data_IF_853509359256
#
_entry.id   IF_853509359256
#
_cell.length_a   1.000
_cell.length_b   1.000
_cell.length_c   1.000
_cell.angle_alpha   90.00
_cell.angle_beta   90.00
_cell.angle_gamma   90.00
#
_symmetry.space_group_name_H-M   'P 1'
#
loop_
_entity.id
_entity.type
_entity.pdbx_description
1 polymer ?
#
# COMPACT_ATOMS: atom_id res chain seq x y z
N UNK A 1 -32.88 -9.84 -4.08
CA UNK A 1 -31.35 -9.86 -3.43
C UNK A 1 -30.99 -8.45 -2.37
N UNK A 2 -31.63 -9.19 -1.33
CA UNK A 2 -31.06 -8.19 0.04
C UNK A 2 -29.05 -7.85 0.50
N UNK A 3 -28.87 -6.63 0.02
CA UNK A 3 -27.40 -6.47 0.70
C UNK A 3 -27.66 -6.69 2.02
N UNK A 4 -26.54 -7.70 2.09
CA UNK A 4 -25.95 -7.96 3.46
C UNK A 4 -25.03 -6.85 3.94
N UNK A 5 -25.41 -6.15 4.58
CA UNK A 5 -25.13 -5.48 5.42
C UNK A 5 -24.36 -5.86 6.41
N UNK A 6 -22.87 -6.03 6.64
CA UNK A 6 -21.78 -6.03 7.53
C UNK A 6 -22.05 -4.84 8.51
N UNK A 7 -22.51 -5.22 9.38
CA UNK A 7 -22.97 -3.86 10.74
C UNK A 7 -21.67 -3.32 10.90
N UNK A 8 -20.61 -3.84 10.38
CA UNK A 8 -18.87 -3.15 10.80
C UNK A 8 -18.48 -2.32 9.28
N UNK A 9 -19.40 -2.53 8.61
CA UNK A 9 -19.20 -2.10 6.87
C UNK A 9 -19.20 -0.48 7.02
N UNK A 10 -17.92 0.03 7.43
CA UNK A 10 -17.62 1.59 7.72
C UNK A 10 -17.10 1.85 6.03
N UNK A 11 -18.11 2.73 6.09
CA UNK A 11 -18.26 3.70 4.88
C UNK A 11 -17.40 4.87 4.45
N UNK A 12 -16.45 4.18 3.66
CA UNK A 12 -14.74 4.92 2.80
C UNK A 12 -14.62 6.16 2.97
N UNK A 13 -15.74 7.11 3.12
CA UNK A 13 -15.97 8.45 2.91
C UNK A 13 -15.68 8.67 4.10
N UNK A 14 -16.59 8.09 4.94
CA UNK A 14 -16.28 8.64 6.78
C UNK A 14 -14.84 8.02 7.60
N UNK A 15 -14.23 7.15 6.60
CA UNK A 15 -12.85 6.41 7.56
C UNK A 15 -11.77 7.30 6.71
N UNK A 16 -11.91 7.57 5.21
CA UNK A 16 -10.47 8.51 4.86
C UNK A 16 -10.76 9.42 4.64
N UNK A 17 -10.46 10.91 5.14
CA UNK A 17 -10.50 12.00 4.87
C UNK A 17 -10.49 12.20 3.24
N UNK A 18 -10.85 13.48 2.49
CA UNK A 18 -10.53 13.59 1.04
C UNK A 18 -8.84 14.36 0.83
N UNK A 19 -8.35 13.36 0.06
CA UNK A 19 -7.10 13.93 -0.41
C UNK A 19 -7.04 15.36 -1.11
N UNK A 20 -6.61 16.30 -0.38
CA UNK A 20 -6.40 17.80 -1.22
C UNK A 20 -5.32 18.53 -1.53
N UNK A 21 -4.38 17.30 -1.30
CA UNK A 21 -2.79 17.80 -1.51
C UNK A 21 -1.48 17.04 -0.86
N UNK A 22 -0.32 18.11 -0.84
CA UNK A 22 0.33 17.63 0.17
C UNK A 22 0.14 17.90 1.30
N UNK A 23 -0.26 18.58 1.61
CA UNK A 23 -1.01 19.43 2.94
C UNK A 23 -1.61 18.23 4.29
N UNK A 24 -2.52 17.34 3.54
CA UNK A 24 -3.02 16.18 3.98
C UNK A 24 -2.87 14.77 3.75
N UNK A 25 -1.71 14.74 2.71
CA UNK A 25 -0.91 13.06 2.32
C UNK A 25 -0.63 12.57 3.69
N UNK A 26 -0.05 12.44 4.51
CA UNK A 26 0.34 11.58 5.30
C UNK A 26 -1.40 11.34 6.36
N UNK A 27 -2.03 12.27 6.35
CA UNK A 27 -2.68 11.77 6.83
C UNK A 27 -4.14 10.92 6.32
N UNK A 28 -3.99 11.58 5.03
CA UNK A 28 -4.85 10.81 4.11
C UNK A 28 -4.31 9.23 3.84
N UNK A 29 -2.63 8.68 3.49
CA UNK A 29 -2.29 7.62 3.13
C UNK A 29 -2.73 6.78 4.78
N UNK A 30 -2.50 7.28 5.53
CA UNK A 30 -2.24 6.66 6.71
C UNK A 30 -3.83 5.67 7.34
N UNK A 31 -5.15 6.54 6.86
CA UNK A 31 -6.48 6.58 6.76
C UNK A 31 -6.69 5.82 5.87
N UNK A 32 -6.18 5.97 4.88
CA UNK A 32 -6.46 4.50 3.70
C UNK A 32 -5.90 3.33 3.76
N UNK A 33 -4.79 3.40 4.31
CA UNK A 33 -4.03 1.83 4.63
C UNK A 33 -4.66 1.27 5.71
N UNK A 34 -4.89 1.98 6.73
CA UNK A 34 -6.09 1.47 7.78
C UNK A 34 -7.51 1.02 7.47
N UNK A 35 -8.04 1.46 6.55
CA UNK A 35 -9.64 0.89 6.26
C UNK A 35 -9.00 -0.03 4.84
N UNK A 36 -8.29 -0.04 3.77
CA UNK A 36 -8.20 -0.94 3.12
C UNK A 36 -7.75 -2.23 3.98
N UNK A 37 -6.47 -2.36 4.82
CA UNK A 37 -6.36 -3.65 5.83
C UNK A 37 -7.45 -4.15 6.42
N UNK A 38 -8.57 -3.08 6.92
CA UNK A 38 -9.64 -3.27 7.72
C UNK A 38 -10.51 -4.57 6.82
N UNK A 39 -10.54 -4.43 5.14
CA UNK A 39 -11.70 -4.94 4.21
C UNK A 39 -11.06 -6.04 3.99
N UNK A 40 -9.72 -6.13 3.37
CA UNK A 40 -8.79 -6.64 2.85
C UNK A 40 -7.11 -6.62 3.11
N UNK A 41 -6.92 -7.77 3.89
CA UNK A 41 -5.15 -7.38 4.40
C UNK A 41 -4.38 -7.24 2.89
N UNK A 42 -4.48 -8.28 1.97
CA UNK A 42 -4.07 -8.04 0.87
C UNK A 42 -3.96 -6.20 -0.14
N UNK A 43 -5.21 -6.04 0.13
CA UNK A 43 -5.51 -4.67 -0.90
C UNK A 43 -4.08 -3.38 -0.60
N UNK A 44 -3.63 -3.37 0.65
CA UNK A 44 -2.38 -2.15 0.88
C UNK A 44 -1.14 -2.78 0.31
N UNK A 45 -0.84 -4.37 0.67
CA UNK A 45 0.24 -4.98 -0.20
C UNK A 45 0.18 -4.75 -1.71
N UNK A 46 -1.24 -4.88 -2.73
CA UNK A 46 -0.83 -4.78 -3.79
C UNK A 46 -0.63 -3.17 -4.02
N UNK A 47 -0.91 -2.27 -3.24
CA UNK A 47 -0.84 -1.16 -3.65
C UNK A 47 1.11 -0.26 -3.35
N UNK A 48 1.69 -1.55 -2.68
CA UNK A 48 2.93 -1.73 -2.16
C UNK A 48 3.87 -2.35 -2.97
N UNK A 49 3.26 -3.00 -4.47
CA UNK A 49 3.86 -4.16 -5.22
C UNK A 49 4.20 -5.61 -4.99
N UNK A 50 3.21 -5.67 -4.04
CA UNK A 50 4.02 -6.86 -3.45
C UNK A 50 2.59 -7.80 -3.43
N UNK A 51 1.63 -7.91 -4.00
CA UNK A 51 0.50 -8.69 -4.15
C UNK A 51 0.39 -8.47 -5.79
N UNK A 52 1.05 -9.08 -6.29
CA UNK A 52 1.18 -8.49 -7.99
C UNK A 52 0.20 -9.64 -8.45
N UNK A 53 -0.13 -9.27 -10.06
CA UNK A 53 -0.95 -10.26 -10.68
C UNK A 53 -0.05 -11.48 -10.62
N UNK A 54 -1.02 -12.74 -10.88
CA UNK A 54 -0.71 -13.90 -11.14
C UNK A 54 0.62 -14.62 -11.75
N UNK A 55 1.50 -15.42 -12.20
CA UNK A 55 1.97 -15.22 -13.10
C UNK A 55 1.60 -17.14 -13.73
N UNK A 56 1.60 -17.02 -15.27
CA UNK A 56 1.39 -18.13 -16.02
C UNK A 56 1.97 -19.34 -15.50
N UNK A 57 1.09 -20.46 -15.08
CA UNK A 57 1.51 -21.42 -14.45
C UNK A 57 2.20 -22.24 -15.63
N UNK A 58 3.58 -22.99 -15.38
CA UNK A 58 4.08 -24.33 -16.43
C UNK A 58 2.96 -25.11 -16.14
N UNK A 59 2.43 -25.93 -17.98
CA UNK A 59 1.53 -27.12 -17.39
C UNK A 59 2.62 -27.79 -18.29
N UNK A 60 1.82 -28.97 -17.62
CA UNK A 60 2.72 -30.14 -17.86
C UNK A 60 2.13 -30.66 -18.96
N UNK A 61 3.00 -31.56 -19.94
CA UNK A 61 3.23 -31.39 -21.70
C UNK A 61 2.36 -32.75 -21.81
N UNK A 62 1.39 -32.52 -22.41
CA UNK A 62 0.45 -33.91 -23.13
C UNK A 62 1.01 -34.42 -24.00
N UNK A 63 1.43 -33.80 -24.92
CA UNK A 63 2.53 -34.71 -26.18
C UNK A 63 3.04 -36.27 -25.76
N UNK A 64 2.53 -37.08 -26.41
CA UNK A 64 2.93 -38.36 -26.62
C UNK A 64 4.49 -38.45 -26.17
N UNK A 65 5.68 -38.13 -27.18
CA UNK A 65 6.66 -38.08 -27.04
C UNK A 65 7.33 -38.18 -25.64
N UNK A 66 7.11 -36.65 -25.40
CA UNK A 66 7.38 -36.63 -24.25
C UNK A 66 6.46 -36.82 -22.81
N UNK A 67 5.60 -37.39 -22.54
CA UNK A 67 5.07 -38.21 -21.49
C UNK A 67 5.93 -39.78 -21.77
N UNK A 68 6.29 -40.16 -23.00
CA UNK A 68 6.93 -41.55 -23.14
C UNK A 68 8.30 -41.74 -22.57
N UNK A 69 9.12 -40.29 -23.08
CA UNK A 69 10.51 -40.18 -22.39
C UNK A 69 10.44 -39.96 -20.84
N UNK A 70 9.29 -39.56 -20.43
CA UNK A 70 9.43 -39.20 -18.60
C UNK A 70 8.84 -40.36 -18.63
N UNK A 71 7.94 -41.13 -19.22
CA UNK A 71 7.71 -42.64 -18.68
C UNK A 71 8.89 -43.34 -18.48
N UNK A 72 10.17 -43.47 -19.09
CA UNK A 72 10.73 -44.21 -19.85
C UNK A 72 11.90 -43.94 -18.69
N UNK A 73 12.13 -42.27 -18.72
CA UNK A 73 12.82 -41.97 -17.53
C UNK A 73 12.91 -42.66 -16.00
N UNK A 74 11.42 -42.69 -15.61
CA UNK A 74 10.94 -43.13 -14.27
C UNK A 74 11.20 -44.69 -14.12
N UNK A 75 10.90 -45.41 -15.48
CA UNK A 75 11.18 -46.84 -15.35
C UNK A 75 12.75 -47.64 -15.30
N UNK A 76 13.57 -46.47 -15.59
CA UNK A 76 15.60 -46.36 -15.10
C UNK A 76 16.01 -47.21 -16.58
N UNK A 77 17.46 -47.09 -16.87
CA UNK A 77 17.89 -48.25 -17.21
C UNK A 77 17.59 -49.59 -17.58
N UNK A 78 17.12 -50.47 -18.90
CA UNK A 78 16.89 -51.48 -18.67
C UNK A 78 15.55 -52.02 -18.15
N UNK A 79 14.80 -50.68 -17.66
CA UNK A 79 13.53 -51.04 -17.17
C UNK A 79 12.38 -51.49 -18.63
N UNK A 80 10.70 -52.19 -18.56
CA UNK A 80 10.29 -52.29 -19.12
C UNK A 80 9.78 -50.99 -20.05
N UNK A 81 9.66 -51.15 -21.31
CA UNK A 81 9.03 -49.73 -21.82
C UNK A 81 7.52 -49.41 -21.34
N UNK A 82 7.47 -48.36 -21.36
CA UNK A 82 5.71 -47.73 -21.12
C UNK A 82 4.96 -48.17 -22.20
N UNK A 83 3.99 -49.04 -21.01
CA UNK A 83 2.59 -50.03 -22.28
C UNK A 83 1.68 -48.69 -22.73
N UNK A 84 0.96 -48.66 -23.85
CA UNK A 84 -0.16 -47.56 -23.94
C UNK A 84 -1.10 -47.14 -23.50
N UNK A 85 -1.20 -48.31 -22.23
CA UNK A 85 -2.36 -47.83 -21.41
C UNK A 85 -1.66 -46.80 -20.21
N UNK A 86 0.17 -46.61 -19.61
CA UNK A 86 0.49 -46.13 -18.99
C UNK A 86 0.66 -44.89 -19.56
N UNK A 87 0.82 -45.24 -21.33
CA UNK A 87 1.19 -43.16 -21.56
C UNK A 87 -0.19 -42.83 -21.38
N UNK A 88 -1.46 -43.33 -21.89
CA UNK A 88 -2.61 -42.91 -21.70
C UNK A 88 -2.63 -42.46 -20.09
N UNK A 89 -2.98 -42.81 -19.50
CA UNK A 89 -2.59 -42.57 -18.13
C UNK A 89 -2.29 -41.23 -17.61
N UNK A 90 -0.68 -41.34 -17.95
CA UNK A 90 0.43 -40.10 -17.75
C UNK A 90 -0.65 -38.99 -18.38
N UNK A 91 -0.87 -38.90 -19.71
CA UNK A 91 -1.54 -38.03 -20.83
C UNK A 91 -2.62 -37.10 -20.03
N UNK A 92 -3.73 -38.08 -19.63
CA UNK A 92 -4.70 -37.77 -18.92
C UNK A 92 -4.62 -37.18 -17.32
N UNK A 93 -3.89 -37.70 -16.32
CA UNK A 93 -3.11 -36.94 -15.70
C UNK A 93 -2.60 -35.91 -15.79
N UNK A 94 -2.12 -35.35 -16.81
CA UNK A 94 -1.11 -34.36 -17.11
C UNK A 94 -2.95 -33.62 -17.68
N UNK A 95 -3.42 -33.68 -17.98
CA UNK A 95 -4.84 -33.13 -18.48
C UNK A 95 -5.00 -32.70 -17.23
N UNK A 96 -5.66 -33.04 -16.42
CA UNK A 96 -6.18 -32.97 -15.02
C UNK A 96 -5.87 -32.04 -14.33
N UNK A 97 -4.22 -32.12 -14.50
CA UNK A 97 -3.18 -31.37 -13.12
C UNK A 97 -3.48 -29.92 -14.18
N UNK A 98 -3.32 -30.10 -15.29
CA UNK A 98 -3.49 -28.27 -16.39
C UNK A 98 -4.70 -27.90 -16.45
N UNK A 99 -5.45 -28.71 -15.99
CA UNK A 99 -6.92 -27.96 -15.77
C UNK A 99 -7.12 -27.54 -14.58
N UNK A 100 -6.52 -27.97 -13.58
CA UNK A 100 -6.62 -27.72 -12.31
C UNK A 100 -5.87 -26.26 -11.87
N UNK A 101 -4.79 -26.28 -12.56
CA UNK A 101 -3.79 -25.30 -12.20
C UNK A 101 -4.26 -23.87 -12.93
N UNK A 102 -5.22 -23.79 -14.22
CA UNK A 102 -5.67 -22.80 -15.37
C UNK A 102 -6.56 -22.68 -14.77
N UNK A 103 -7.45 -23.48 -13.73
CA UNK A 103 -8.93 -22.84 -13.25
C UNK A 103 -8.38 -22.23 -12.07
N UNK A 104 -6.95 -22.67 -11.04
CA UNK A 104 -6.78 -21.80 -9.64
C UNK A 104 -6.48 -20.63 -10.18
N UNK A 105 -5.60 -20.59 -11.32
CA UNK A 105 -5.03 -19.20 -12.20
C UNK A 105 -6.09 -18.51 -12.42
N UNK A 106 -6.70 -18.62 -13.39
CA UNK A 106 -7.81 -17.95 -13.49
C UNK A 106 -8.83 -17.61 -12.23
N UNK A 107 -8.82 -18.04 -11.24
CA UNK A 107 -9.46 -17.78 -10.35
C UNK A 107 -9.00 -16.65 -9.41
N UNK A 108 -7.61 -16.98 -9.55
CA UNK A 108 -6.92 -16.02 -8.53
C UNK A 108 -6.25 -14.40 -9.23
N UNK A 109 -6.37 -14.86 -10.69
CA UNK A 109 -6.46 -14.04 -11.45
C UNK A 109 -7.52 -12.99 -11.61
N UNK A 110 -8.79 -13.28 -11.64
CA UNK A 110 -10.10 -12.97 -11.29
C UNK A 110 -9.83 -12.23 -9.97
N UNK A 111 -9.26 -13.17 -8.86
CA UNK A 111 -9.78 -11.90 -7.21
C UNK A 111 -8.79 -10.69 -7.35
N UNK A 112 -7.36 -10.63 -8.11
CA UNK A 112 -6.54 -10.04 -8.08
C UNK A 112 -7.27 -8.58 -8.92
N UNK A 113 -7.62 -8.52 -10.37
CA UNK A 113 -8.59 -7.83 -11.25
C UNK A 113 -9.48 -7.42 -10.18
N UNK A 114 -10.14 -7.99 -9.50
CA UNK A 114 -11.49 -7.14 -8.70
C UNK A 114 -11.10 -6.46 -7.63
N UNK A 115 -9.73 -6.84 -6.91
CA UNK A 115 -9.22 -6.25 -6.00
C UNK A 115 -8.43 -5.03 -6.49
N UNK A 116 -7.85 -5.37 -7.19
CA UNK A 116 -7.21 -3.74 -8.12
C UNK A 116 -8.29 -2.83 -8.50
N UNK A 117 -9.26 -3.47 -9.27
CA UNK A 117 -10.55 -2.29 -9.90
C UNK A 117 -11.25 -1.75 -8.45
N UNK A 118 -11.18 -2.66 -7.53
CA UNK A 118 -12.06 -1.58 -5.88
C UNK A 118 -11.13 -0.77 -5.29
N UNK A 119 -9.68 -1.38 -5.23
CA UNK A 119 -9.00 -0.10 -4.80
C UNK A 119 -8.88 0.97 -5.95
N UNK A 120 -8.72 1.08 -7.40
CA UNK A 120 -9.08 2.38 -7.48
C UNK A 120 -10.27 3.17 -7.87
N UNK A 121 -11.11 2.02 -7.64
CA UNK A 121 -12.75 3.20 -6.93
C UNK A 121 -12.35 4.25 -5.64
N UNK A 122 -11.93 3.50 -4.70
CA UNK A 122 -11.48 3.86 -3.51
C UNK A 122 -10.30 5.00 -3.83
N UNK A 123 -9.09 4.97 -4.50
CA UNK A 123 -8.45 6.18 -4.75
C UNK A 123 -9.43 7.26 -5.28
N UNK A 124 -10.29 6.99 -6.25
CA UNK A 124 -11.28 7.95 -7.08
C UNK A 124 -11.89 8.76 -6.26
N UNK A 125 -12.71 7.96 -5.17
CA UNK A 125 -13.83 8.53 -4.15
C UNK A 125 -13.25 8.79 -3.53
N UNK A 126 -11.50 8.98 -2.69
CA UNK A 126 -10.85 9.16 -1.63
C UNK A 126 -9.99 10.48 -2.26
N UNK A 127 -10.00 11.07 -3.25
CA UNK A 127 -9.48 11.95 -3.68
C UNK A 127 -10.35 13.43 -4.27
N UNK A 128 -9.95 14.08 -4.09
CA UNK A 128 -10.45 15.83 -4.91
C UNK A 128 -9.90 15.65 -6.46
N UNK A 129 -10.96 16.49 -7.21
CA UNK A 129 -10.69 16.23 -8.40
C UNK A 129 -9.11 16.35 -8.77
N UNK A 130 -8.59 17.46 -8.36
CA UNK A 130 -7.06 17.66 -8.98
C UNK A 130 -6.21 16.22 -8.38
N UNK A 131 -5.92 15.81 -7.53
CA UNK A 131 -5.70 14.78 -7.24
C UNK A 131 -6.19 13.30 -7.98
N UNK A 132 -7.39 13.32 -8.38
CA UNK A 132 -7.82 12.51 -8.72
C UNK A 132 -7.93 11.74 -10.48
N UNK A 133 -7.67 13.77 -11.26
CA UNK A 133 -7.09 13.57 -12.55
C UNK A 133 -5.76 13.15 -12.91
N UNK A 134 -5.11 12.93 -11.98
CA UNK A 134 -3.28 12.30 -12.22
C UNK A 134 -3.58 10.58 -12.67
N UNK A 135 -5.05 9.91 -12.11
CA UNK A 135 -4.74 8.51 -12.32
C UNK A 135 -5.85 8.02 -13.15
N UNK A 136 -6.74 9.13 -14.00
CA UNK A 136 -7.88 9.09 -14.29
C UNK A 136 -8.11 7.74 -15.52
N UNK A 137 -6.95 7.71 -15.79
CA UNK A 137 -6.13 6.68 -17.27
C UNK A 137 -5.66 5.28 -16.67
N UNK A 138 -5.49 5.26 -15.19
CA UNK A 138 -4.89 4.26 -15.06
C UNK A 138 -5.70 2.90 -14.46
N UNK A 139 -4.79 2.01 -14.83
CA UNK A 139 -5.50 0.65 -14.88
C UNK A 139 -4.81 -0.12 -13.61
N UNK A 140 -3.93 0.17 -12.93
CA UNK A 140 -3.16 -0.28 -11.93
C UNK A 140 -3.78 1.04 -10.76
N UNK A 141 -4.17 -0.07 -9.52
CA UNK A 141 -4.00 1.05 -8.48
C UNK A 141 -2.76 1.04 -7.65
N UNK A 142 -1.82 0.09 -8.37
CA UNK A 142 -0.45 0.53 -7.68
C UNK A 142 0.21 1.72 -8.58
N UNK A 143 0.23 2.31 -9.68
CA UNK A 143 0.39 2.99 -10.59
C UNK A 143 0.06 4.06 -10.15
N UNK A 144 -1.75 4.36 -9.85
CA UNK A 144 -2.10 5.56 -9.94
C UNK A 144 -1.96 6.33 -7.88
N UNK A 145 -1.54 4.89 -7.05
CA UNK A 145 -0.99 5.26 -5.85
C UNK A 145 0.29 5.82 -5.81
N UNK A 146 1.19 5.37 -7.35
CA UNK A 146 2.45 5.97 -6.99
C UNK A 146 2.23 7.00 -7.69
N UNK A 147 1.62 7.38 -8.51
CA UNK A 147 1.37 8.91 -9.23
C UNK A 147 1.04 9.54 -8.08
N UNK A 148 0.47 9.51 -7.34
CA UNK A 148 -0.11 10.20 -6.13
C UNK A 148 1.23 10.43 -5.02
N UNK A 149 1.61 9.23 -5.07
CA UNK A 149 3.16 9.38 -4.09
C UNK A 149 4.10 10.39 -4.83
N UNK A 150 4.20 10.41 -6.02
CA UNK A 150 5.32 10.99 -6.59
C UNK A 150 4.85 12.56 -6.34
N UNK A 151 3.56 12.87 -6.60
CA UNK A 151 3.04 14.16 -6.44
C UNK A 151 3.14 14.84 -5.29
N UNK A 152 2.63 13.73 -4.10
CA UNK A 152 2.59 14.50 -2.73
C UNK A 152 3.21 14.15 -1.98
N UNK A 153 3.60 12.65 -2.02
CA UNK A 153 4.55 12.15 -0.99
C UNK A 153 6.12 13.39 -1.32
N UNK A 154 6.65 14.81 -1.56
CA UNK A 154 7.54 15.01 -1.63
C UNK A 154 8.50 15.57 -0.45
N UNK A 155 9.03 14.90 -0.30
CA UNK A 155 10.49 14.77 0.27
C UNK A 155 9.91 14.72 1.98
N UNK A 156 9.53 13.57 2.87
CA UNK A 156 9.53 13.42 4.41
C UNK A 156 10.36 14.19 4.71
N UNK A 157 12.07 13.77 4.27
CA UNK A 157 13.23 14.53 4.75
C UNK A 157 13.06 16.67 4.43
N UNK A 158 12.64 16.76 3.53
CA UNK A 158 12.59 17.95 3.40
C UNK A 158 11.09 18.95 4.04
N UNK A 159 10.12 18.18 4.32
CA UNK A 159 9.41 18.51 4.86
C UNK A 159 9.69 18.52 6.14
N UNK A 160 10.33 17.31 6.91
CA UNK A 160 10.53 17.37 8.11
C UNK A 160 11.71 18.14 8.79
N UNK A 161 12.65 18.94 7.67
CA UNK A 161 13.41 19.49 7.71
C UNK A 161 12.84 20.91 7.80
N UNK A 162 12.04 21.16 7.14
CA UNK A 162 11.33 22.72 7.29
C UNK A 162 10.37 22.88 8.37
N UNK A 163 9.51 21.76 8.44
CA UNK A 163 8.49 21.87 9.81
C UNK A 163 9.46 22.02 11.00
N UNK A 164 10.32 21.05 11.01
CA UNK A 164 11.54 21.11 12.59
C UNK A 164 12.10 22.54 12.27
N UNK A 165 12.34 23.74 11.26
CA UNK A 165 13.08 24.50 11.06
C UNK A 165 12.21 25.23 10.81
N UNK A 166 10.67 25.58 10.60
CA UNK A 166 9.96 26.28 11.74
C UNK A 166 9.63 26.32 12.91
N UNK A 167 9.59 25.53 13.74
CA UNK A 167 9.27 25.54 15.10
C UNK A 167 10.69 25.67 15.95
N UNK A 168 12.06 25.50 15.36
CA UNK A 168 12.99 25.68 15.87
C UNK A 168 13.31 27.10 15.60
N UNK A 169 12.81 27.86 14.56
CA UNK A 169 13.04 29.33 14.73
C UNK A 169 12.25 30.28 15.56
N UNK A 170 11.24 28.90 16.31
CA UNK A 170 10.33 30.23 17.66
C UNK A 170 11.11 30.64 18.36
N UNK A 171 11.42 31.75 18.49
CA UNK A 171 11.89 32.49 19.22
C UNK A 171 11.12 33.07 20.52
N UNK A 172 11.14 32.89 21.95
CA UNK A 172 10.64 34.04 23.03
C UNK A 172 11.56 35.66 23.17
N UNK A 173 10.88 36.28 22.70
CA UNK A 173 11.74 37.45 22.76
C UNK A 173 11.27 38.90 23.70
N UNK A 174 10.11 38.24 24.59
CA UNK A 174 9.74 38.99 25.89
C UNK A 174 8.71 40.41 25.49
N UNK A 175 8.73 40.17 23.62
CA UNK A 175 7.83 41.74 22.90
C UNK A 175 6.02 41.08 22.97
N UNK A 176 6.31 39.89 22.50
CA UNK A 176 4.84 39.37 22.66
C UNK A 176 4.27 38.23 24.08
N UNK A 177 3.07 38.47 24.05
CA UNK A 177 2.60 37.51 25.58
C UNK A 177 3.16 36.46 25.35
N UNK A 178 3.19 36.04 26.99
CA UNK A 178 3.92 34.35 27.34
C UNK A 178 2.29 33.31 25.83
N UNK A 179 1.13 33.76 26.38
CA UNK A 179 0.16 32.88 25.79
C UNK A 179 0.31 33.00 24.14
N UNK A 180 0.40 33.98 23.52
CA UNK A 180 1.25 34.36 21.87
C UNK A 180 2.12 33.37 21.43
N UNK A 181 3.23 33.55 22.33
CA UNK A 181 4.23 32.47 22.20
C UNK A 181 4.24 30.78 22.14
N UNK A 182 3.52 30.69 23.64
CA UNK A 182 2.66 29.05 23.81
C UNK A 182 1.96 28.88 22.29
N UNK A 183 0.96 29.43 22.23
CA UNK A 183 0.08 28.78 20.85
C UNK A 183 0.82 29.13 19.67
N UNK A 184 2.06 29.73 18.66
CA UNK A 184 2.23 29.54 17.93
C UNK A 184 3.49 28.23 17.97
N UNK A 185 4.32 28.11 19.26
CA UNK A 185 5.23 27.02 19.83
C UNK A 185 4.33 26.12 19.62
N UNK A 186 3.61 25.34 20.34
CA UNK A 186 2.30 24.81 20.30
C UNK A 186 1.84 24.34 18.74
N UNK A 187 1.51 25.29 17.97
CA UNK A 187 1.09 24.75 16.35
C UNK A 187 2.37 23.93 15.93
N UNK A 188 3.23 24.77 15.87
CA UNK A 188 4.32 24.24 15.32
C UNK A 188 5.23 22.75 15.45
N UNK A 189 4.68 22.54 16.90
CA UNK A 189 5.28 21.33 17.47
C UNK A 189 3.95 20.31 16.85
N UNK A 190 3.03 20.34 17.02
CA UNK A 190 1.81 19.64 16.44
C UNK A 190 2.07 19.53 15.08
N UNK A 191 1.70 20.17 14.21
CA UNK A 191 2.62 20.16 12.95
C UNK A 191 3.83 18.88 12.79
N UNK A 192 4.39 19.30 13.82
CA UNK A 192 5.79 18.33 13.19
C UNK A 192 5.78 16.97 14.04
N UNK A 193 4.95 17.06 15.17
CA UNK A 193 4.82 15.51 15.87
C UNK A 193 4.00 14.68 14.54
N UNK A 194 3.13 15.51 13.54
CA UNK A 194 2.39 14.54 13.34
C UNK A 194 3.66 13.87 11.99
N UNK A 195 4.78 13.72 11.99
CA UNK A 195 5.96 13.32 11.38
C UNK A 195 6.69 12.26 12.44
N UNK A 196 6.01 12.17 13.47
CA UNK A 196 6.81 10.81 14.57
C UNK A 196 8.25 10.97 14.58
N UNK A 197 9.04 12.34 14.46
CA UNK A 197 10.19 12.25 14.28
C UNK A 197 10.98 12.63 15.65
N UNK A 198 10.10 13.62 16.48
CA UNK A 198 10.66 14.06 17.57
C UNK A 198 10.36 13.14 18.90
N UNK A 199 11.21 12.93 19.88
CA UNK A 199 11.19 12.76 21.08
C UNK A 199 10.99 13.72 22.07
N UNK A 200 10.43 13.09 23.24
CA UNK A 200 10.56 14.09 24.45
C UNK A 200 11.77 14.72 24.76
N UNK A 201 12.71 14.39 24.86
CA UNK A 201 14.24 15.09 25.00
C UNK A 201 14.43 15.99 24.17
N UNK A 202 13.93 15.56 22.60
CA UNK A 202 14.70 16.87 21.88
C UNK A 202 13.13 17.92 21.78
N UNK A 203 11.76 17.57 22.23
CA UNK A 203 11.16 18.58 22.70
C UNK A 203 12.07 19.84 23.54
N UNK A 204 12.50 18.77 24.88
CA UNK A 204 12.46 20.09 25.90
C UNK A 204 13.58 20.44 25.72
N UNK A 205 14.59 20.06 25.06
CA UNK A 205 15.76 20.60 24.91
C UNK A 205 15.62 21.94 23.59
N UNK A 206 14.79 21.75 22.79
CA UNK A 206 14.46 22.86 22.20
C UNK A 206 13.60 23.80 22.76
N UNK A 207 12.69 23.60 23.71
CA UNK A 207 12.12 24.70 24.60
C UNK A 207 12.77 25.42 25.34
N UNK A 208 13.80 24.66 26.36
CA UNK A 208 14.48 25.59 26.77
C UNK A 208 15.67 26.62 25.50
N UNK A 209 15.75 26.06 24.92
CA UNK A 209 17.03 27.08 23.55
C UNK A 209 15.95 28.24 23.10
N UNK A 210 14.42 27.96 22.99
CA UNK A 210 13.41 29.39 22.26
C UNK A 210 12.95 29.91 23.64
N UNK A 211 13.43 29.67 24.67
CA UNK A 211 13.24 30.66 25.92
C UNK A 211 14.44 31.45 26.04
N UNK A 212 15.77 30.74 25.78
CA UNK A 212 17.13 31.23 26.43
C UNK A 212 17.21 33.06 26.04
N UNK A 213 16.56 33.67 25.30
CA UNK A 213 16.76 34.57 25.13
C UNK A 213 15.76 35.58 25.74
N UNK A 214 15.37 35.09 26.81
CA UNK A 214 15.40 36.00 28.41
C UNK A 214 16.08 36.15 29.01
N UNK A 215 16.90 37.62 29.32
CA UNK A 215 17.77 37.68 30.66
C UNK A 215 16.55 37.15 31.73
N UNK A 216 17.12 36.16 33.10
CA UNK A 216 16.74 35.39 34.14
C UNK A 216 15.57 36.34 34.85
N UNK A 217 14.80 36.39 35.26
CA UNK A 217 13.98 36.88 35.78
C UNK A 217 14.20 37.76 36.98
N UNK A 218 14.85 38.88 37.26
CA UNK A 218 15.21 39.29 38.87
C UNK A 218 14.01 39.53 39.32
#
# INVERSE_FOLDING_TARGET
>A
MTPSKDPFDIDVTKAVPKLKGQANWLTWQRNLRNYLRSKNPDAWDLLQGKYTLPEEPALYSEEEDENMRILAVRAGEGGPLPTQQQLERSIEQARQRNQTLLTTYNSDCKKWKQLNYSILVILGTTCEASPASRFQNCESALEAYVLLQEAYETSNFATVVRLYNKWASIRYNGTSSQETFLTRYADALNELRGTKIIDDHTELLQFFTAIQDVPALQ
#
